data_IF_957088170836
#
_entry.id   IF_957088170836
#
_cell.length_a   1.000
_cell.length_b   1.000
_cell.length_c   1.000
_cell.angle_alpha   90.00
_cell.angle_beta   90.00
_cell.angle_gamma   90.00
#
_symmetry.space_group_name_H-M   'P 1'
#
loop_
_entity.id
_entity.type
_entity.pdbx_description
1 polymer ?
#
# COMPACT_ATOMS: atom_id res chain seq x y z
N UNK A 1 -2.60 5.01 11.86
CA UNK A 1 -3.45 6.30 11.61
C UNK A 1 -3.39 6.41 10.49
N UNK A 2 -4.85 6.61 9.86
CA UNK A 2 -5.50 6.92 8.79
C UNK A 2 -5.65 8.79 9.22
N UNK A 3 -5.32 9.20 7.37
CA UNK A 3 -5.54 10.51 7.74
C UNK A 3 -6.04 10.98 5.72
N UNK A 4 -7.43 11.50 6.03
CA UNK A 4 -7.86 11.94 4.95
C UNK A 4 -7.98 13.35 4.59
N UNK A 5 -7.25 13.52 3.36
CA UNK A 5 -6.84 15.12 2.83
C UNK A 5 -8.37 15.49 2.27
N UNK A 6 -8.33 16.55 2.51
CA UNK A 6 -9.43 17.39 1.48
C UNK A 6 -8.87 18.81 0.93
N UNK A 7 -8.30 18.86 -0.44
CA UNK A 7 -7.81 19.64 -0.96
C UNK A 7 -8.97 20.54 -2.16
N UNK A 8 -8.33 21.71 -2.13
CA UNK A 8 -8.67 22.65 -3.47
C UNK A 8 -7.70 22.91 -4.35
N UNK A 9 -7.71 22.34 -6.12
CA UNK A 9 -6.67 22.97 -6.65
C UNK A 9 -6.45 24.05 -6.77
N UNK A 10 -5.49 24.36 -6.79
CA UNK A 10 -4.98 26.04 -7.03
C UNK A 10 -4.44 26.68 -8.47
N UNK A 11 -4.26 25.27 -8.70
CA UNK A 11 -3.99 25.13 -10.49
C UNK A 11 -4.47 24.34 -11.23
N UNK A 12 -4.60 23.70 -12.67
CA UNK A 12 -4.68 22.47 -13.15
C UNK A 12 -3.91 21.35 -12.43
N UNK A 13 -4.19 20.47 -12.17
CA UNK A 13 -3.54 19.47 -11.81
C UNK A 13 -4.49 18.06 -12.81
N UNK A 14 -3.22 17.54 -13.29
CA UNK A 14 -3.63 15.98 -13.89
C UNK A 14 -3.42 15.09 -13.35
N UNK A 15 -4.33 14.00 -13.40
CA UNK A 15 -3.53 12.87 -12.70
C UNK A 15 -3.82 11.69 -13.83
N UNK A 16 -2.84 11.46 -14.47
CA UNK A 16 -3.31 10.38 -15.46
C UNK A 16 -3.50 8.59 -14.91
N UNK A 17 -3.79 8.33 -15.75
CA UNK A 17 -4.56 6.86 -15.53
C UNK A 17 -3.66 6.14 -14.96
N UNK A 18 -3.65 5.14 -13.63
CA UNK A 18 -2.62 4.93 -12.76
C UNK A 18 -1.74 5.38 -11.87
N UNK A 19 -1.50 6.88 -12.06
CA UNK A 19 -0.84 7.70 -12.09
C UNK A 19 -0.63 8.50 -10.59
N UNK A 20 -2.00 8.44 -10.18
CA UNK A 20 -2.54 9.58 -8.97
C UNK A 20 -1.47 9.08 -8.21
N UNK A 21 -1.09 8.58 -7.77
CA UNK A 21 0.19 8.16 -6.38
C UNK A 21 1.08 8.71 -6.29
N UNK A 22 1.68 8.69 -7.89
CA UNK A 22 3.24 9.21 -8.60
C UNK A 22 2.61 10.71 -8.35
N UNK A 23 1.50 11.42 -8.73
CA UNK A 23 1.79 12.61 -8.51
C UNK A 23 1.94 13.45 -7.04
N UNK A 24 0.81 12.56 -6.51
CA UNK A 24 1.02 12.69 -4.85
C UNK A 24 2.44 12.98 -4.23
N UNK A 25 2.89 11.78 -4.73
CA UNK A 25 4.18 11.58 -4.00
C UNK A 25 5.12 12.49 -4.75
N UNK A 26 5.05 12.66 -5.77
CA UNK A 26 5.77 13.72 -6.11
C UNK A 26 5.80 15.19 -5.69
N UNK A 27 4.64 15.44 -5.42
CA UNK A 27 4.58 16.49 -4.87
C UNK A 27 5.28 16.99 -3.41
N UNK A 28 4.71 15.50 -2.95
CA UNK A 28 5.01 15.50 -1.43
C UNK A 28 6.76 14.95 -1.09
N UNK A 29 7.60 14.47 -2.24
CA UNK A 29 8.47 14.36 -1.89
C UNK A 29 9.84 16.04 -2.17
N UNK A 30 9.26 16.42 -3.50
CA UNK A 30 9.32 18.02 -3.62
C UNK A 30 9.23 19.03 -2.34
N UNK A 31 8.03 19.10 -1.76
CA UNK A 31 8.08 19.47 -0.66
C UNK A 31 8.64 19.73 0.94
N UNK A 32 8.54 18.24 0.68
CA UNK A 32 9.55 17.90 2.41
C UNK A 32 11.09 17.80 2.05
N UNK A 33 11.49 18.19 1.18
CA UNK A 33 13.18 17.96 0.28
C UNK A 33 13.47 19.52 0.89
N UNK A 34 12.54 20.26 0.22
CA UNK A 34 12.58 22.04 0.93
C UNK A 34 12.55 22.12 2.31
N UNK A 35 11.98 21.28 2.94
CA UNK A 35 11.46 21.86 4.10
C UNK A 35 12.28 20.66 5.32
N UNK A 36 12.60 20.14 5.29
CA UNK A 36 13.28 19.05 6.32
C UNK A 36 14.72 18.85 6.04
N UNK A 37 15.15 18.37 6.95
CA UNK A 37 16.84 18.58 7.30
C UNK A 37 16.93 17.05 6.78
N UNK A 38 18.08 16.60 6.50
CA UNK A 38 18.39 15.13 5.55
C UNK A 38 18.27 13.75 5.86
N UNK A 39 18.25 14.17 7.65
CA UNK A 39 18.03 12.66 8.47
C UNK A 39 16.23 12.64 8.12
N UNK A 40 15.42 13.58 8.74
CA UNK A 40 14.33 13.61 9.00
C UNK A 40 13.33 13.32 7.49
N UNK A 41 14.60 13.89 6.25
CA UNK A 41 13.95 13.23 4.86
C UNK A 41 13.89 12.13 4.70
N UNK A 42 15.49 11.31 4.97
CA UNK A 42 15.92 9.85 4.80
C UNK A 42 14.75 9.54 5.30
N UNK A 43 14.47 9.55 6.71
CA UNK A 43 13.32 8.62 7.52
C UNK A 43 11.90 8.48 6.65
N UNK A 44 11.65 9.40 6.29
CA UNK A 44 10.26 9.63 6.14
C UNK A 44 10.29 9.15 4.09
N UNK A 45 10.83 9.56 3.93
CA UNK A 45 10.71 9.20 2.01
C UNK A 45 11.60 8.62 1.81
N UNK A 46 13.31 8.38 1.73
CA UNK A 46 14.57 7.62 1.45
C UNK A 46 14.63 6.63 2.44
N UNK A 47 14.30 5.97 3.34
CA UNK A 47 14.86 4.71 4.13
C UNK A 47 15.28 4.01 3.73
N UNK A 48 16.85 3.90 3.87
CA UNK A 48 17.53 3.37 3.46
C UNK A 48 17.93 1.99 4.20
N UNK A 49 17.96 0.94 4.47
CA UNK A 49 18.49 -0.13 4.63
C UNK A 49 20.06 -0.28 5.19
N UNK A 50 20.64 0.17 6.55
CA UNK A 50 21.74 0.43 6.81
C UNK A 50 22.82 -0.70 7.10
N UNK A 51 21.86 -2.34 7.20
CA UNK A 51 22.68 -3.45 7.09
C UNK A 51 22.49 -4.33 6.56
N UNK A 52 22.50 -4.89 5.33
CA UNK A 52 22.33 -6.37 4.88
C UNK A 52 21.93 -7.39 5.98
N UNK A 53 20.34 -7.51 5.88
CA UNK A 53 19.54 -8.31 7.23
C UNK A 53 19.49 -7.70 8.30
N UNK A 54 18.74 -6.60 8.45
CA UNK A 54 19.15 -5.59 9.90
C UNK A 54 17.55 -5.73 10.32
N UNK A 55 16.54 -6.63 9.53
CA UNK A 55 15.11 -6.90 10.02
C UNK A 55 15.70 -8.30 10.37
N UNK A 56 15.31 -8.67 11.48
CA UNK A 56 15.23 -10.04 11.55
C UNK A 56 13.92 -10.52 11.84
N UNK A 57 13.26 -11.29 10.71
CA UNK A 57 12.38 -12.21 10.30
C UNK A 57 11.64 -11.00 9.34
N UNK A 58 12.21 -10.49 8.52
CA UNK A 58 12.16 -9.58 7.46
C UNK A 58 12.06 -10.74 6.29
N UNK A 59 12.02 -10.22 4.91
CA UNK A 59 11.81 -10.87 3.48
C UNK A 59 13.27 -11.13 3.07
N UNK A 60 14.30 -11.75 3.07
CA UNK A 60 15.93 -11.48 2.53
C UNK A 60 15.31 -10.79 1.04
N UNK A 61 16.65 -9.95 0.99
CA UNK A 61 16.66 -9.33 -0.21
C UNK A 61 15.97 -7.63 -0.16
N UNK A 62 15.60 -6.92 0.92
CA UNK A 62 14.80 -5.80 0.76
C UNK A 62 16.84 -5.04 0.32
N UNK A 63 16.62 -4.36 -0.64
CA UNK A 63 17.77 -3.00 -0.68
C UNK A 63 17.10 -1.46 -0.33
N UNK A 64 15.82 -1.38 0.05
CA UNK A 64 15.70 -0.78 0.62
C UNK A 64 14.33 -0.76 1.67
N UNK A 65 14.10 -0.33 2.37
CA UNK A 65 13.21 -0.16 3.65
C UNK A 65 12.15 0.30 3.21
N UNK A 66 10.70 -0.22 3.43
CA UNK A 66 9.62 0.73 2.96
C UNK A 66 9.27 1.56 4.03
N UNK A 67 8.59 2.56 3.47
CA UNK A 67 8.51 3.80 4.09
C UNK A 67 7.38 3.72 4.63
N UNK A 68 7.05 4.88 5.90
CA UNK A 68 6.11 4.55 7.04
C UNK A 68 4.58 4.85 6.29
N UNK A 69 4.48 5.19 5.20
CA UNK A 69 3.43 5.24 4.87
C UNK A 69 2.99 4.81 3.70
N UNK A 70 1.63 4.91 3.06
CA UNK A 70 0.93 4.15 2.25
C UNK A 70 0.42 5.64 1.18
N UNK A 71 -0.24 5.85 0.24
CA UNK A 71 -1.09 6.95 -0.13
C UNK A 71 -2.27 5.87 -0.87
N UNK A 72 -3.50 6.22 -0.99
CA UNK A 72 -4.89 5.85 -1.47
C UNK A 72 -5.16 6.79 -2.26
N UNK A 73 -5.22 6.96 -3.54
CA UNK A 73 -6.04 7.82 -4.49
C UNK A 73 -6.27 7.33 -5.65
N UNK A 74 -6.84 5.79 -5.40
CA UNK A 74 -7.05 5.47 -6.71
C UNK A 74 -8.62 6.27 -7.31
N UNK A 75 -9.22 6.67 -6.94
CA UNK A 75 -10.87 7.77 -7.36
C UNK A 75 -10.18 8.86 -7.84
N UNK A 76 -8.90 9.44 -7.72
CA UNK A 76 -8.20 10.16 -8.54
C UNK A 76 -7.49 10.00 -10.07
N UNK A 77 -7.23 9.07 -9.99
CA UNK A 77 -6.82 8.39 -11.53
C UNK A 77 -7.61 8.28 -13.11
N UNK A 78 -7.39 9.05 -13.88
CA UNK A 78 -7.72 9.72 -14.96
C UNK A 78 -8.29 10.87 -14.75
N UNK A 79 -8.58 11.82 -13.30
CA UNK A 79 -8.97 13.12 -13.33
C UNK A 79 -8.36 14.18 -13.60
N UNK A 80 -8.57 15.51 -14.41
CA UNK A 80 -8.16 16.81 -14.08
C UNK A 80 -8.79 17.45 -14.00
N UNK A 81 -8.34 18.31 -12.63
CA UNK A 81 -8.76 19.49 -11.72
C UNK A 81 -8.50 20.92 -11.96
N UNK A 82 -9.90 21.63 -12.08
CA UNK A 82 -9.74 22.94 -12.28
C UNK A 82 -9.27 23.71 -11.14
N UNK A 83 -8.34 24.77 -11.49
CA UNK A 83 -8.77 25.57 -10.18
C UNK A 83 -10.01 25.96 -9.40
N UNK A 84 -9.76 25.90 -8.06
CA UNK A 84 -11.08 25.78 -7.28
C UNK A 84 -11.93 23.98 -7.13
N UNK A 85 -11.54 23.61 -8.09
CA UNK A 85 -11.65 22.21 -7.85
C UNK A 85 -11.30 20.97 -6.52
N UNK A 86 -12.31 20.51 -5.60
CA UNK A 86 -12.35 19.69 -4.55
C UNK A 86 -11.81 18.38 -4.76
N UNK A 87 -10.55 18.01 -4.03
CA UNK A 87 -10.41 16.47 -4.34
C UNK A 87 -10.08 16.16 -2.81
N UNK A 88 -10.08 15.01 -2.60
CA UNK A 88 -9.64 13.93 -1.20
C UNK A 88 -8.78 12.80 -1.55
N UNK A 89 -7.63 12.44 -0.85
CA UNK A 89 -7.50 11.12 -0.59
C UNK A 89 -6.87 10.58 0.50
N UNK A 90 -6.44 9.11 0.68
CA UNK A 90 -5.88 8.94 2.13
C UNK A 90 -4.31 8.72 1.80
N UNK A 91 -4.00 8.90 3.39
CA UNK A 91 -2.59 8.57 3.76
C UNK A 91 -2.90 7.83 5.05
N UNK A 92 -2.27 6.39 5.03
CA UNK A 92 -2.14 5.87 6.02
C UNK A 92 -0.64 5.56 6.42
N UNK A 93 -0.38 6.07 7.47
CA UNK A 93 1.24 6.42 8.41
C UNK A 93 1.40 5.29 9.49
N UNK A 94 2.37 4.67 9.52
CA UNK A 94 2.64 3.43 10.29
C UNK A 94 3.85 3.77 11.46
N UNK A 95 4.44 4.74 11.17
CA UNK A 95 5.53 5.49 12.30
C UNK A 95 4.61 6.46 12.79
N UNK A 96 4.13 5.90 13.96
CA UNK A 96 3.07 6.52 15.52
C UNK A 96 4.10 6.73 16.30
N UNK A 97 5.18 6.95 16.83
CA UNK A 97 6.13 7.47 17.27
C UNK A 97 6.88 8.53 17.04
N UNK A 98 6.98 8.80 15.31
CA UNK A 98 7.79 9.66 14.81
C UNK A 98 6.54 10.79 13.78
N UNK A 99 5.82 10.69 13.83
CA UNK A 99 4.41 10.48 12.99
C UNK A 99 4.85 11.82 12.10
N UNK A 100 4.50 11.46 10.93
CA UNK A 100 4.59 12.53 9.68
C UNK A 100 3.84 13.45 9.67
N UNK A 101 2.55 13.14 10.78
CA UNK A 101 1.61 14.15 9.65
C UNK A 101 1.59 15.54 9.32
N UNK A 102 2.63 15.96 10.53
CA UNK A 102 2.21 17.82 10.51
C UNK A 102 3.27 18.00 9.01
N UNK A 103 4.97 17.46 8.78
CA UNK A 103 5.37 17.50 7.64
C UNK A 103 4.35 17.09 6.29
N UNK A 104 3.51 16.32 6.29
CA UNK A 104 2.43 15.86 5.22
C UNK A 104 1.61 17.28 4.98
N UNK A 105 0.77 17.43 5.86
CA UNK A 105 -0.01 18.61 6.04
C UNK A 105 0.48 19.41 5.88
N UNK A 106 2.00 19.96 5.71
CA UNK A 106 2.25 21.67 5.06
C UNK A 106 3.23 21.47 4.20
N UNK A 107 3.33 20.14 3.72
CA UNK A 107 3.49 19.71 2.18
C UNK A 107 2.57 20.09 1.21
N UNK A 108 1.23 19.46 1.83
CA UNK A 108 0.05 19.46 0.58
C UNK A 108 -0.29 20.26 1.15
N UNK A 109 -0.19 21.62 1.69
CA UNK A 109 -0.75 22.99 1.86
C UNK A 109 0.19 24.10 1.57
N UNK A 110 1.49 23.74 1.07
CA UNK A 110 2.35 24.16 -0.41
C UNK A 110 1.58 24.03 -1.70
N UNK A 111 1.49 22.48 -1.79
CA UNK A 111 0.93 22.05 -3.63
C UNK A 111 -0.55 22.83 -3.91
N UNK A 112 -1.06 22.57 -2.62
CA UNK A 112 -2.77 22.74 -2.85
C UNK A 112 -3.19 23.76 -1.27
N UNK A 113 -4.73 24.21 -1.86
CA UNK A 113 -5.23 24.95 -0.88
C UNK A 113 -5.87 23.89 -0.30
N UNK A 114 -4.89 23.56 1.12
CA UNK A 114 -5.85 22.65 1.94
C UNK A 114 -7.20 23.08 2.94
N UNK A 115 -8.14 22.09 3.28
CA UNK A 115 -9.11 22.79 3.18
C UNK A 115 -9.50 21.63 4.62
N UNK A 116 -9.39 20.54 5.05
CA UNK A 116 -9.37 19.85 6.27
C UNK A 116 -8.24 18.67 6.21
N UNK A 117 -7.84 18.46 7.19
CA UNK A 117 -7.15 17.19 7.48
C UNK A 117 -7.93 16.13 8.36
N UNK A 118 -8.78 14.56 8.26
CA UNK A 118 -9.30 14.10 9.01
C UNK A 118 -8.48 13.07 9.48
N UNK A 119 -8.36 12.74 10.66
CA UNK A 119 -7.62 11.51 11.41
C UNK A 119 -8.28 10.65 12.08
N UNK A 120 -7.71 9.24 11.97
CA UNK A 120 -8.73 8.60 12.77
C UNK A 120 -7.51 7.24 12.82
N UNK A 121 -7.58 6.81 14.31
CA UNK A 121 -6.87 5.60 14.74
C UNK A 121 -7.38 4.14 14.05
N UNK A 122 -6.57 3.20 13.28
CA UNK A 122 -7.16 2.21 13.10
C UNK A 122 -6.26 0.96 13.54
N UNK A 123 -6.73 -0.18 14.40
CA UNK A 123 -6.24 -1.02 14.45
C UNK A 123 -6.86 -2.30 14.31
N UNK A 124 -5.72 -2.98 14.05
CA UNK A 124 -6.11 -4.50 12.93
C UNK A 124 -6.06 -5.64 13.54
N UNK A 125 -6.78 -6.21 14.49
CA UNK A 125 -6.48 -7.45 15.27
C UNK A 125 -5.77 -8.31 14.11
N UNK A 126 -5.23 -9.12 14.89
CA UNK A 126 -4.48 -10.38 14.12
C UNK A 126 -4.37 -11.38 14.12
N UNK A 127 -5.14 -11.85 15.33
CA UNK A 127 -5.56 -12.95 15.34
C UNK A 127 -6.86 -13.84 14.31
N UNK A 128 -6.92 -14.85 14.46
CA UNK A 128 -7.75 -15.66 13.27
C UNK A 128 -9.20 -15.36 13.64
N UNK A 129 -10.09 -15.12 12.75
CA UNK A 129 -11.50 -14.78 12.74
C UNK A 129 -12.16 -16.02 13.30
N UNK A 130 -12.85 -15.92 14.30
CA UNK A 130 -13.71 -16.77 15.33
C UNK A 130 -14.40 -18.06 14.25
N UNK A 131 -15.34 -17.44 13.20
CA UNK A 131 -16.22 -17.32 12.32
C UNK A 131 -15.53 -17.93 11.36
N UNK A 132 -15.99 -19.60 11.03
CA UNK A 132 -15.20 -19.85 9.53
C UNK A 132 -15.74 -19.18 8.10
N UNK A 133 -14.93 -18.89 7.48
CA UNK A 133 -14.91 -18.22 6.26
C UNK A 133 -14.62 -19.68 5.13
N UNK A 134 -15.17 -19.81 3.80
CA UNK A 134 -14.86 -20.63 3.28
C UNK A 134 -14.53 -19.58 2.27
N UNK A 135 -15.07 -18.25 1.47
CA UNK A 135 -15.10 -18.05 -0.09
C UNK A 135 -14.85 -16.19 0.40
N UNK A 136 -13.76 -15.94 -0.36
CA UNK A 136 -13.48 -14.35 -0.58
C UNK A 136 -13.59 -14.26 -1.73
N UNK A 137 -13.58 -12.81 -1.93
CA UNK A 137 -12.84 -12.20 -3.27
C UNK A 137 -12.49 -10.60 -2.55
N UNK A 138 -10.82 -10.95 -3.55
CA UNK A 138 -9.86 -9.59 -3.63
C UNK A 138 -9.93 -9.07 -4.22
N UNK A 139 -10.37 -7.69 -4.82
CA UNK A 139 -9.78 -7.12 -5.24
C UNK A 139 -8.65 -6.47 -5.40
N UNK A 140 -8.32 -5.90 -6.49
CA UNK A 140 -6.65 -4.96 -6.72
C UNK A 140 -7.23 -3.77 -7.44
N UNK A 141 -7.66 -3.15 -6.71
CA UNK A 141 -8.29 -1.67 -7.08
C UNK A 141 -6.64 -0.57 -7.81
N UNK A 142 -5.90 -0.97 -7.31
CA UNK A 142 -5.05 -0.28 -8.47
C UNK A 142 -3.31 -1.26 -8.68
N UNK A 143 -2.56 -0.66 -10.12
CA UNK A 143 -1.96 -1.48 -10.35
C UNK A 143 -1.08 -2.64 -8.90
N UNK A 144 -1.23 -4.03 -9.20
CA UNK A 144 -0.26 -4.83 -7.82
C UNK A 144 0.68 -5.67 -8.73
N UNK A 145 1.83 -5.57 -8.51
CA UNK A 145 2.99 -6.36 -9.05
C UNK A 145 3.59 -7.21 -7.61
N UNK A 146 3.44 -8.21 -8.10
CA UNK A 146 3.72 -9.40 -6.57
C UNK A 146 5.10 -9.96 -7.21
N UNK A 147 6.37 -9.89 -6.47
CA UNK A 147 7.54 -10.22 -6.78
C UNK A 147 7.58 -11.69 -6.58
N UNK A 148 7.36 -12.99 -7.45
CA UNK A 148 7.56 -14.15 -7.50
C UNK A 148 8.38 -14.82 -8.57
N UNK A 149 9.07 -16.03 -8.41
CA UNK A 149 9.74 -16.29 -8.88
C UNK A 149 8.65 -17.23 -9.52
N UNK A 150 7.38 -17.61 -9.03
CA UNK A 150 6.78 -19.11 -9.50
C UNK A 150 5.36 -18.75 -9.46
N UNK A 151 5.06 -17.25 -9.26
CA UNK A 151 3.45 -17.24 -9.10
C UNK A 151 3.19 -15.86 -9.60
N UNK A 152 1.63 -15.75 -9.24
CA UNK A 152 0.93 -14.57 -10.40
C UNK A 152 0.10 -13.90 -9.36
N UNK A 153 -0.78 -12.79 -9.06
CA UNK A 153 -1.68 -12.12 -8.04
C UNK A 153 -2.71 -13.09 -8.13
N UNK A 154 -3.04 -13.77 -9.09
CA UNK A 154 -4.07 -14.97 -9.06
C UNK A 154 -3.70 -15.81 -8.12
N UNK A 155 -2.43 -16.36 -7.49
CA UNK A 155 -1.93 -17.39 -6.67
C UNK A 155 -2.48 -16.84 -4.97
N UNK A 156 -2.94 -17.83 -4.48
CA UNK A 156 -3.73 -16.78 -2.87
C UNK A 156 -2.68 -17.17 -2.09
N UNK A 157 -1.64 -18.32 -2.16
CA UNK A 157 -0.51 -18.25 -1.06
C UNK A 157 0.59 -17.29 -1.57
N UNK A 158 1.05 -16.74 -2.66
CA UNK A 158 1.41 -15.48 -3.57
C UNK A 158 1.40 -14.48 -2.51
N UNK A 159 -0.25 -14.00 -2.89
CA UNK A 159 -0.79 -13.01 -2.17
C UNK A 159 -0.66 -12.39 -0.81
N UNK A 160 -0.98 -13.76 -0.01
CA UNK A 160 -0.69 -14.01 1.35
C UNK A 160 0.48 -13.85 1.71
N UNK A 161 1.52 -14.76 1.16
CA UNK A 161 2.87 -13.89 1.28
C UNK A 161 3.27 -12.72 1.14
N UNK A 162 3.25 -12.11 0.67
CA UNK A 162 3.24 -10.75 0.20
C UNK A 162 2.44 -9.67 1.18
N UNK A 163 1.45 -10.38 1.00
CA UNK A 163 0.46 -9.00 2.74
C UNK A 163 0.93 -9.38 3.98
N UNK A 164 1.52 -10.55 4.23
CA UNK A 164 1.94 -10.97 5.70
C UNK A 164 3.16 -10.59 5.95
N UNK A 165 4.34 -10.96 5.03
CA UNK A 165 5.77 -10.61 5.04
C UNK A 165 5.50 -8.62 4.80
N UNK A 166 4.81 -7.97 4.48
CA UNK A 166 4.89 -6.78 4.42
C UNK A 166 4.24 -6.05 5.50
N UNK A 167 2.91 -6.60 6.14
CA UNK A 167 2.73 -6.48 8.13
C UNK A 167 3.97 -6.59 8.72
N UNK A 168 4.47 -7.57 8.64
CA UNK A 168 5.64 -8.19 9.24
C UNK A 168 7.14 -6.90 9.34
N UNK A 169 6.99 -6.54 8.06
CA UNK A 169 8.23 -5.54 8.11
C UNK A 169 7.85 -4.57 8.96
N UNK A 170 6.89 -4.39 8.10
CA UNK A 170 6.14 -2.33 8.85
C UNK A 170 6.16 -2.39 10.49
N UNK A 171 5.26 -3.64 11.13
CA UNK A 171 5.62 -3.62 12.33
C UNK A 171 7.18 -3.62 12.96
N UNK A 172 7.80 -4.52 12.79
CA UNK A 172 9.99 -4.49 12.57
C UNK A 172 9.90 -3.12 12.60
N UNK A 173 10.04 -2.22 11.69
CA UNK A 173 10.71 -1.20 11.51
C UNK A 173 9.53 0.05 11.92
N UNK A 174 8.55 0.11 12.74
CA UNK A 174 7.95 1.69 13.01
C UNK A 174 6.90 1.01 13.89
N UNK A 175 6.44 -0.21 14.65
CA UNK A 175 5.85 -1.09 15.57
C UNK A 175 6.51 -1.60 16.67
N UNK A 176 6.04 -2.69 17.10
CA UNK A 176 5.90 -3.55 18.38
C UNK A 176 7.18 -4.53 18.47
N UNK A 177 7.81 -4.74 17.17
CA UNK A 177 8.17 -5.96 16.66
C UNK A 177 7.63 -6.71 14.93
N UNK A 178 8.65 -7.51 14.48
CA UNK A 178 7.91 -8.19 13.51
C UNK A 178 6.46 -9.59 14.13
N UNK A 179 5.89 -10.17 13.29
CA UNK A 179 5.31 -11.16 13.72
C UNK A 179 5.61 -12.13 14.24
N UNK A 180 4.98 -12.56 15.55
CA UNK A 180 6.01 -13.97 16.29
C UNK A 180 4.61 -15.16 15.48
N UNK A 181 4.81 -15.59 14.72
CA UNK A 181 4.14 -16.52 13.91
C UNK A 181 5.16 -17.48 13.25
N UNK A 182 4.00 -18.69 13.12
CA UNK A 182 4.81 -19.78 12.30
C UNK A 182 4.63 -19.42 10.75
N UNK A 183 5.69 -18.65 10.07
CA UNK A 183 5.71 -18.59 8.77
C UNK A 183 5.21 -19.72 7.81
N UNK A 184 6.27 -20.58 8.21
CA UNK A 184 6.21 -22.01 7.45
C UNK A 184 4.77 -22.48 7.44
N UNK A 185 4.47 -22.87 8.55
CA UNK A 185 3.13 -23.56 8.62
C UNK A 185 2.11 -22.78 8.02
N UNK A 186 1.69 -21.37 8.34
CA UNK A 186 0.58 -20.40 7.63
C UNK A 186 0.95 -20.53 5.70
N UNK A 187 1.98 -20.97 5.75
CA UNK A 187 2.23 -20.65 4.00
C UNK A 187 2.04 -22.28 3.49
N UNK A 188 2.22 -23.42 4.55
CA UNK A 188 1.81 -24.82 4.13
C UNK A 188 0.30 -24.53 4.08
N UNK A 189 -0.65 -24.12 4.93
CA UNK A 189 -1.87 -24.33 4.78
C UNK A 189 -2.31 -23.27 3.76
N UNK A 190 -1.79 -22.06 3.47
CA UNK A 190 -2.14 -21.18 2.29
C UNK A 190 -2.00 -22.13 0.86
N UNK A 191 -1.71 -23.00 0.92
CA UNK A 191 -1.88 -23.68 -0.24
C UNK A 191 -2.59 -24.83 -0.05
N UNK A 192 -3.68 -25.18 0.43
CA UNK A 192 -5.18 -25.52 0.03
C UNK A 192 -6.03 -24.90 -0.37
N UNK A 193 -5.99 -23.34 0.09
CA UNK A 193 -6.60 -22.28 -0.87
C UNK A 193 -6.88 -22.58 -2.36
N UNK A 194 -8.09 -22.56 -2.77
CA UNK A 194 -8.13 -22.50 -4.29
C UNK A 194 -8.74 -21.32 -5.09
N UNK A 195 -7.74 -21.13 -6.27
CA UNK A 195 -8.57 -19.75 -6.71
C UNK A 195 -9.60 -20.44 -7.82
N UNK A 196 -10.74 -20.20 -7.89
CA UNK A 196 -12.27 -20.26 -8.39
C UNK A 196 -12.47 -19.34 -9.56
N UNK A 197 -12.11 -18.81 -9.43
CA UNK A 197 -12.40 -17.12 -10.61
C UNK A 197 -11.01 -16.49 -10.66
N UNK A 198 -10.54 -15.83 -11.57
CA UNK A 198 -10.30 -14.42 -11.16
C UNK A 198 -10.22 -14.01 -12.55
N UNK A 199 -10.21 -12.55 -12.74
CA UNK A 199 -10.77 -11.90 -14.07
C UNK A 199 -9.39 -10.45 -13.85
N UNK A 200 -8.13 -11.02 -13.70
CA UNK A 200 -7.13 -9.68 -13.60
C UNK A 200 -6.89 -9.38 -15.27
N UNK A 201 -6.75 -7.83 -15.52
CA UNK A 201 -6.25 -7.34 -16.63
C UNK A 201 -4.89 -6.44 -16.31
N UNK A 202 -3.81 -6.92 -17.10
CA UNK A 202 -2.39 -6.35 -16.55
C UNK A 202 -2.49 -4.93 -17.13
N UNK A 203 -1.94 -3.64 -16.18
CA UNK A 203 -1.80 -2.29 -16.65
C UNK A 203 -0.65 -1.84 -17.02
N UNK A 204 0.16 -1.34 -17.93
CA UNK A 204 1.37 -1.30 -18.26
C UNK A 204 1.04 0.65 -17.85
N UNK A 205 2.44 0.86 -16.86
CA UNK A 205 2.38 2.03 -16.34
C UNK A 205 3.75 2.29 -16.42
N UNK A 206 4.16 3.33 -17.24
CA UNK A 206 5.51 3.83 -17.43
C UNK A 206 5.63 5.19 -16.66
N UNK A 207 6.64 5.44 -15.15
CA UNK A 207 7.17 6.85 -14.56
C UNK A 207 8.50 6.86 -14.77
N UNK A 208 8.73 8.50 -15.29
CA UNK A 208 9.78 8.93 -15.49
C UNK A 208 10.65 9.57 -14.32
N UNK A 209 11.70 9.49 -13.88
CA UNK A 209 12.03 9.66 -13.02
C UNK A 209 12.81 11.44 -13.51
N UNK A 210 12.44 12.24 -12.69
CA UNK A 210 12.71 13.53 -12.88
C UNK A 210 14.02 13.82 -12.41
N UNK A 211 14.58 13.53 -11.48
CA UNK A 211 15.85 13.28 -10.95
C UNK A 211 17.11 12.60 -12.04
N UNK A 212 16.67 11.81 -12.23
CA UNK A 212 17.71 10.89 -13.03
C UNK A 212 17.34 10.39 -14.56
N UNK A 213 16.29 11.00 -14.99
CA UNK A 213 15.69 10.59 -16.40
C UNK A 213 15.29 9.57 -16.87
N UNK A 214 15.41 8.17 -16.00
CA UNK A 214 15.63 6.84 -15.98
C UNK A 214 14.47 6.51 -16.42
N UNK A 215 13.28 5.88 -16.82
CA UNK A 215 11.83 5.20 -16.93
C UNK A 215 11.75 4.13 -16.11
N UNK A 216 10.89 3.64 -15.43
CA UNK A 216 11.02 2.83 -14.47
C UNK A 216 8.88 2.40 -14.88
N UNK A 217 8.94 0.89 -15.22
CA UNK A 217 7.70 0.61 -15.32
C UNK A 217 7.19 0.00 -13.64
N UNK A 218 5.84 0.77 -13.33
CA UNK A 218 5.04 0.92 -12.83
C UNK A 218 4.00 -0.05 -12.62
N UNK A 219 3.38 -0.71 -13.39
CA UNK A 219 2.51 -1.40 -13.67
C UNK A 219 2.00 -2.75 -12.84
N UNK A 220 0.93 -3.76 -13.26
CA UNK A 220 0.38 -4.60 -12.70
C UNK A 220 -0.67 -4.96 -12.71
N UNK A 221 -1.68 -5.90 -11.91
CA UNK A 221 -2.49 -6.37 -12.38
C UNK A 221 -3.86 -5.55 -11.22
N UNK A 222 -4.53 -5.79 -11.82
CA UNK A 222 -5.77 -4.85 -11.73
C UNK A 222 -7.32 -5.74 -11.78
N UNK A 223 -8.32 -5.92 -10.97
CA UNK A 223 -9.39 -6.86 -10.98
C UNK A 223 -9.72 -7.47 -9.94
N UNK A 224 -9.83 -8.72 -10.14
CA UNK A 224 -10.56 -9.34 -8.71
C UNK A 224 -10.10 -11.17 -8.85
N UNK A 225 -9.60 -11.62 -7.98
CA UNK A 225 -9.30 -12.89 -7.91
C UNK A 225 -10.66 -13.62 -6.64
N UNK A 226 -11.19 -14.69 -7.21
CA UNK A 226 -12.04 -15.25 -5.89
C UNK A 226 -11.41 -16.51 -5.33
N UNK A 227 -11.29 -17.16 -3.52
CA UNK A 227 -10.51 -17.60 -3.24
C UNK A 227 -11.63 -18.71 -2.51
N UNK A 228 -11.43 -20.16 -2.72
CA UNK A 228 -12.47 -20.92 -1.81
C UNK A 228 -11.43 -21.55 -1.04
N UNK A 229 -11.66 -21.90 0.01
CA UNK A 229 -11.16 -22.79 1.14
C UNK A 229 -10.93 -22.55 2.72
N UNK A 230 -10.69 -23.05 3.56
CA UNK A 230 -10.49 -22.25 4.78
C UNK A 230 -9.32 -21.31 4.81
N UNK A 231 -10.22 -20.05 5.09
CA UNK A 231 -9.93 -18.56 5.01
C UNK A 231 -9.69 -17.55 5.77
N UNK A 232 -10.33 -18.35 7.22
CA UNK A 232 -10.47 -17.38 8.06
C UNK A 232 -9.51 -16.92 8.94
N UNK A 233 -8.44 -17.57 9.05
CA UNK A 233 -6.68 -17.38 10.01
C UNK A 233 -6.27 -16.25 9.15
N UNK A 234 -6.68 -16.13 7.62
CA UNK A 234 -5.91 -15.55 6.66
C UNK A 234 -6.23 -14.22 6.69
N UNK A 235 -8.02 -13.80 6.99
CA UNK A 235 -8.50 -12.41 6.52
C UNK A 235 -7.82 -11.56 7.57
N UNK A 236 -7.14 -11.55 8.73
CA UNK A 236 -6.56 -10.44 9.60
C UNK A 236 -5.24 -9.77 8.30
N UNK A 237 -4.58 -10.82 8.33
CA UNK A 237 -3.15 -10.48 6.82
C UNK A 237 -3.94 -9.34 5.35
N UNK A 238 -5.22 -10.19 5.15
CA UNK A 238 -5.65 -9.27 4.26
C UNK A 238 -6.16 -8.13 4.56
N UNK A 239 -7.38 -7.90 5.42
CA UNK A 239 -7.47 -6.62 6.06
C UNK A 239 -6.34 -5.61 5.98
N UNK A 240 -5.01 -5.84 7.10
CA UNK A 240 -4.06 -5.06 7.26
C UNK A 240 -3.37 -4.79 6.10
N UNK A 241 -3.54 -5.63 4.91
CA UNK A 241 -2.71 -5.44 3.32
C UNK A 241 -3.73 -4.42 3.30
N UNK A 242 -4.88 -4.00 3.10
CA UNK A 242 -5.91 -2.84 2.80
C UNK A 242 -5.38 -1.52 3.41
N UNK A 243 -4.42 -1.36 4.02
CA UNK A 243 -4.26 -0.57 4.81
C UNK A 243 -2.64 -0.22 4.42
N UNK A 244 -1.99 -1.33 4.58
CA UNK A 244 -0.38 -0.92 4.52
C UNK A 244 -0.19 -1.45 2.61
N UNK A 245 -1.20 -2.01 1.64
CA UNK A 245 -1.03 -2.53 0.68
C UNK A 245 -0.30 -3.72 0.15
N UNK A 246 -0.10 -4.30 -1.06
CA UNK A 246 0.65 -5.50 -1.06
C UNK A 246 1.35 -5.62 -2.73
N UNK A 247 2.63 -5.99 -2.46
CA UNK A 247 3.02 -5.63 -3.74
C UNK A 247 4.34 -4.64 -3.60
N UNK A 248 4.52 -4.63 -4.77
CA UNK A 248 5.83 -3.00 -5.19
C UNK A 248 5.01 -1.97 -4.96
N UNK A 249 5.65 -1.02 -5.12
CA UNK A 249 4.98 0.60 -5.39
C UNK A 249 4.21 1.13 -4.53
N UNK A 250 3.79 0.39 -3.08
CA UNK A 250 2.59 0.95 -2.50
C UNK A 250 2.87 2.10 -2.15
N UNK A 251 3.90 2.83 -2.07
CA UNK A 251 4.15 4.32 -1.51
C UNK A 251 3.47 5.39 -2.40
N UNK A 252 3.57 4.63 -3.85
CA UNK A 252 3.21 5.23 -4.89
C UNK A 252 1.61 5.03 -5.79
N UNK A 253 1.17 4.80 -4.00
CA UNK A 253 -0.66 4.37 -4.28
C UNK A 253 -0.68 2.74 -5.15
N UNK A 254 -0.06 2.18 -5.72
CA UNK A 254 -0.07 0.95 -6.09
C UNK A 254 -0.48 -0.21 -4.85
N UNK A 255 -0.70 -1.54 -4.97
CA UNK A 255 -0.98 -2.39 -4.59
C UNK A 255 -2.20 -2.01 -3.34
N UNK A 256 -3.12 -0.88 -3.56
CA UNK A 256 -4.52 -1.29 -2.97
C UNK A 256 -5.05 -2.34 -3.39
N UNK A 257 -5.45 -3.20 -2.17
CA UNK A 257 -6.64 -4.59 -2.26
C UNK A 257 -8.02 -3.84 -1.39
N UNK A 258 -8.52 -4.53 -1.77
CA UNK A 258 -9.98 -4.92 -1.04
C UNK A 258 -10.77 -5.70 -0.88
N UNK A 259 -10.85 -6.64 0.41
CA UNK A 259 -11.09 -8.38 0.36
C UNK A 259 -12.91 -8.10 0.73
N UNK A 260 -13.70 -9.07 0.08
CA UNK A 260 -15.22 -9.29 0.27
C UNK A 260 -15.15 -10.46 1.08
N UNK A 261 -15.74 -10.80 1.73
CA UNK A 261 -16.09 -12.20 1.56
C UNK A 261 -17.75 -12.12 1.23
N UNK A 262 -17.43 -13.58 0.71
CA UNK A 262 -18.39 -13.90 0.23
C UNK A 262 -19.39 -14.79 0.90
N UNK A 263 -20.92 -14.82 0.56
CA UNK A 263 -21.42 -16.08 1.67
C UNK A 263 -22.14 -16.81 0.33
N UNK A 264 -21.97 -18.25 0.04
CA UNK A 264 -22.48 -18.83 -0.09
C UNK A 264 -23.78 -18.80 -0.65
N UNK A 265 -24.92 -18.33 -2.49
CA UNK A 265 -25.68 -18.19 -2.75
C UNK A 265 -26.18 -19.70 -2.20
N UNK A 266 -27.31 -19.58 -1.55
CA UNK A 266 -27.94 -20.61 -1.78
C UNK A 266 -29.42 -20.81 -3.38
#
# INVERSE_FOLDING_TARGET
MSCQFVLAARRVVQFPPGMAGNVLRGALGSALRGALNPEDYAHIFEPAAREPGAIAGGPSGLSNWPRPFAIRCAALNGRILQPGDRFCFVVHLFDLRNSALDHFTQAFAQWAQLISVEQASVTVDLDARPSPVSRIRVEFQTPTELKSSDGDAKDFPVLLARARDRVSTLRSLYGPGPLEIDFRGVAERARSVKTVRSELRHVAVERRSRRTGQRHGIGGQVGFSEFEGDVAEFLPYLEAASFTGVGRHCTWGNGQIHTKILTPEF
#
